data_IF_718973235659
#
_entry.id   IF_718973235659
#
_cell.length_a   1.000
_cell.length_b   1.000
_cell.length_c   1.000
_cell.angle_alpha   90.00
_cell.angle_beta   90.00
_cell.angle_gamma   90.00
#
_symmetry.space_group_name_H-M   'P 1'
#
loop_
_entity.id
_entity.type
_entity.pdbx_description
1 polymer ?
#
# COMPACT_ATOMS: atom_id res chain seq x y z
N UNK A 1 7.18 -10.42 32.79
CA UNK A 1 6.14 -10.09 32.97
C UNK A 1 5.84 -8.95 32.18
N UNK A 2 7.08 -8.04 31.88
CA UNK A 2 6.89 -6.68 31.40
C UNK A 2 7.22 -6.70 30.08
N UNK A 3 7.29 -7.84 29.09
CA UNK A 3 7.54 -7.81 27.64
C UNK A 3 6.63 -8.88 27.38
N UNK A 4 5.82 -9.61 28.02
CA UNK A 4 5.41 -11.01 27.57
C UNK A 4 3.46 -11.46 28.07
N UNK A 5 2.78 -11.51 27.66
CA UNK A 5 2.60 -12.09 26.58
C UNK A 5 3.19 -11.59 24.87
N UNK A 6 3.45 -11.97 24.46
CA UNK A 6 3.99 -11.06 22.79
C UNK A 6 2.85 -11.11 22.05
N UNK A 7 2.47 -9.56 21.77
CA UNK A 7 1.31 -8.82 21.18
C UNK A 7 0.90 -9.28 19.86
N UNK A 8 1.63 -9.02 18.51
CA UNK A 8 1.96 -9.65 17.79
C UNK A 8 3.04 -10.59 17.43
N UNK A 9 2.79 -11.76 16.43
CA UNK A 9 3.57 -13.14 16.28
C UNK A 9 3.41 -12.95 14.68
N UNK A 10 4.65 -12.41 13.86
CA UNK A 10 4.82 -12.99 12.76
C UNK A 10 5.36 -13.87 12.35
N UNK A 11 4.70 -14.72 11.57
CA UNK A 11 5.30 -16.15 10.91
C UNK A 11 4.59 -16.66 9.84
N UNK A 12 5.43 -17.70 9.08
CA UNK A 12 4.86 -18.00 7.78
C UNK A 12 4.18 -19.52 8.32
N UNK A 13 2.63 -20.38 7.62
CA UNK A 13 1.82 -20.66 7.79
C UNK A 13 2.74 -22.46 7.63
N UNK A 14 3.63 -22.51 7.77
CA UNK A 14 4.38 -24.02 7.87
C UNK A 14 5.51 -24.01 9.00
N UNK A 15 5.04 -23.07 10.05
CA UNK A 15 5.54 -23.12 11.46
C UNK A 15 4.04 -23.40 12.40
N UNK A 16 3.08 -23.85 11.69
CA UNK A 16 1.64 -23.84 12.43
C UNK A 16 1.74 -25.01 13.10
N UNK A 17 2.01 -25.64 13.26
CA UNK A 17 1.96 -27.40 13.86
C UNK A 17 3.20 -27.18 14.95
N UNK A 18 4.10 -27.51 14.67
CA UNK A 18 5.57 -28.18 15.19
C UNK A 18 5.84 -26.53 15.88
N UNK A 19 5.99 -26.00 15.70
CA UNK A 19 6.80 -24.24 16.79
C UNK A 19 5.74 -23.48 17.14
N UNK A 20 4.74 -23.44 16.83
CA UNK A 20 3.86 -22.42 17.71
C UNK A 20 3.34 -23.80 18.47
N UNK A 21 3.18 -25.06 18.33
CA UNK A 21 2.86 -25.86 19.75
C UNK A 21 3.53 -26.45 20.51
N UNK A 22 5.00 -26.56 19.99
CA UNK A 22 6.14 -26.42 21.30
C UNK A 22 5.90 -24.84 21.90
N UNK A 23 5.81 -23.60 21.33
CA UNK A 23 5.70 -22.42 22.15
C UNK A 23 4.82 -22.94 23.20
N UNK A 24 3.40 -23.16 22.61
CA UNK A 24 2.67 -23.33 23.56
C UNK A 24 2.65 -24.12 25.05
N UNK A 25 3.21 -25.29 24.38
CA UNK A 25 3.44 -26.44 25.23
C UNK A 25 4.56 -25.65 26.31
N UNK A 26 5.81 -25.04 26.44
CA UNK A 26 6.23 -25.08 26.92
C UNK A 26 6.32 -23.16 27.72
N UNK A 27 5.13 -22.81 27.28
CA UNK A 27 4.65 -21.99 28.18
C UNK A 27 3.88 -22.47 29.12
N UNK A 28 2.81 -23.29 28.76
CA UNK A 28 2.02 -23.75 29.76
C UNK A 28 3.04 -24.29 31.32
N UNK A 29 4.08 -25.39 30.26
CA UNK A 29 4.93 -25.80 31.20
C UNK A 29 5.26 -25.41 32.52
N UNK A 30 6.23 -23.71 31.65
CA UNK A 30 6.43 -22.69 32.86
C UNK A 30 5.48 -22.07 33.76
N UNK A 31 4.32 -21.64 33.15
CA UNK A 31 3.24 -21.23 33.69
C UNK A 31 2.73 -21.98 35.20
N UNK A 32 2.42 -23.96 34.87
CA UNK A 32 2.60 -24.48 35.04
C UNK A 32 3.46 -24.69 36.74
N UNK A 33 4.13 -24.25 36.33
CA UNK A 33 6.01 -24.08 37.50
C UNK A 33 5.49 -23.12 37.66
N UNK A 34 4.79 -22.46 37.89
CA UNK A 34 4.61 -20.69 38.59
C UNK A 34 5.84 -20.06 38.18
N UNK A 35 6.56 -19.91 37.36
CA UNK A 35 7.66 -19.34 36.53
C UNK A 35 7.16 -17.84 35.86
N UNK A 36 5.41 -17.86 35.37
CA UNK A 36 5.14 -16.96 34.67
C UNK A 36 3.42 -17.21 35.12
N UNK A 37 2.88 -15.97 34.89
CA UNK A 37 1.54 -15.86 35.26
C UNK A 37 0.70 -15.68 33.77
N UNK A 38 0.95 -16.04 32.72
CA UNK A 38 -0.06 -16.18 31.34
C UNK A 38 0.06 -17.43 30.51
N UNK A 39 -0.72 -18.27 29.90
CA UNK A 39 -0.90 -19.34 29.74
C UNK A 39 -1.07 -19.10 28.08
N UNK A 40 -0.62 -18.48 27.34
CA UNK A 40 -0.60 -18.88 26.04
C UNK A 40 0.74 -17.30 25.60
N UNK A 41 1.53 -18.05 25.01
CA UNK A 41 2.34 -17.18 24.23
C UNK A 41 2.87 -15.71 23.60
N UNK A 42 1.62 -16.29 22.48
CA UNK A 42 1.07 -14.81 21.61
C UNK A 42 -0.13 -14.88 21.75
N UNK A 43 -0.68 -13.32 21.88
CA UNK A 43 -1.84 -12.37 21.80
C UNK A 43 -2.49 -12.08 20.58
N UNK A 44 -1.93 -12.22 19.19
CA UNK A 44 -1.94 -12.11 18.09
C UNK A 44 -0.80 -12.90 16.80
N UNK A 45 -1.82 -14.11 16.10
CA UNK A 45 -0.47 -14.39 15.09
C UNK A 45 -1.11 -14.26 13.72
N UNK A 46 -0.35 -13.44 13.17
CA UNK A 46 -0.23 -13.15 11.69
C UNK A 46 0.82 -13.89 10.77
N UNK A 47 -0.17 -14.79 9.47
CA UNK A 47 0.54 -15.53 8.81
C UNK A 47 0.94 -15.08 7.08
N UNK A 48 1.94 -14.81 6.84
CA UNK A 48 2.65 -13.41 6.04
C UNK A 48 2.36 -15.10 4.76
N UNK A 49 1.65 -14.09 3.79
CA UNK A 49 1.99 -15.16 2.31
C UNK A 49 3.69 -15.63 2.21
N UNK A 50 3.93 -16.28 1.43
CA UNK A 50 5.10 -16.89 0.23
C UNK A 50 6.01 -15.32 -0.40
N UNK A 51 7.32 -15.81 -0.47
CA UNK A 51 7.58 -14.61 -1.30
C UNK A 51 7.85 -16.37 -2.73
N UNK A 52 7.21 -15.83 -3.81
CA UNK A 52 7.60 -16.61 -5.18
C UNK A 52 8.66 -15.97 -6.13
N UNK A 53 8.60 -17.01 -7.08
CA UNK A 53 9.46 -16.84 -7.93
C UNK A 53 9.22 -17.98 -9.49
N UNK A 54 9.64 -17.39 -10.68
CA UNK A 54 9.20 -18.57 -11.78
C UNK A 54 10.94 -19.43 -11.44
N UNK A 55 10.88 -20.00 -11.98
CA UNK A 55 11.95 -21.79 -11.66
C UNK A 55 12.40 -21.79 -13.33
N UNK A 56 13.78 -22.43 -12.76
CA UNK A 56 14.65 -22.87 -14.46
C UNK A 56 15.77 -23.87 -14.56
N UNK A 57 14.72 -24.88 -15.36
CA UNK A 57 15.42 -26.14 -15.43
C UNK A 57 15.79 -26.25 -16.82
N UNK A 58 16.44 -27.96 -16.41
CA UNK A 58 16.63 -28.65 -17.41
C UNK A 58 16.31 -30.30 -17.54
N UNK A 59 15.77 -31.10 -18.26
CA UNK A 59 15.74 -32.38 -18.59
C UNK A 59 17.07 -33.21 -18.45
N UNK A 60 18.06 -33.90 -17.43
CA UNK A 60 18.78 -34.14 -17.81
C UNK A 60 18.35 -35.78 -17.34
N UNK A 61 18.52 -36.70 -18.59
CA UNK A 61 17.86 -38.80 -18.28
C UNK A 61 16.45 -38.80 -17.36
N UNK A 62 15.47 -37.66 -17.24
CA UNK A 62 14.62 -38.21 -16.85
C UNK A 62 14.58 -37.50 -15.11
N UNK A 63 16.10 -36.66 -14.89
CA UNK A 63 15.81 -36.33 -13.90
C UNK A 63 15.85 -34.11 -14.07
N UNK A 64 14.99 -33.64 -13.21
CA UNK A 64 15.30 -31.84 -13.35
C UNK A 64 16.15 -31.66 -12.51
N UNK A 65 17.02 -30.84 -13.48
CA UNK A 65 18.20 -30.01 -12.84
C UNK A 65 18.06 -28.55 -12.77
N UNK A 66 17.94 -28.13 -11.58
CA UNK A 66 17.79 -26.63 -11.56
C UNK A 66 18.96 -25.64 -11.46
N UNK A 67 18.41 -24.39 -11.66
CA UNK A 67 19.41 -23.47 -12.29
C UNK A 67 18.79 -21.92 -11.23
N UNK A 68 19.31 -21.44 -10.74
CA UNK A 68 19.48 -20.14 -9.73
C UNK A 68 18.89 -19.09 -11.18
N UNK A 69 18.13 -17.35 -10.56
CA UNK A 69 18.08 -16.65 -11.41
C UNK A 69 19.23 -15.72 -12.21
N UNK A 70 20.41 -15.91 -11.17
CA UNK A 70 22.05 -15.42 -11.42
C UNK A 70 22.20 -16.32 -12.33
N UNK A 71 22.12 -17.57 -12.58
CA UNK A 71 23.20 -18.58 -13.44
C UNK A 71 22.29 -18.46 -15.07
N UNK A 72 21.20 -17.98 -15.01
CA UNK A 72 20.21 -17.62 -16.38
C UNK A 72 20.36 -16.47 -16.84
N UNK A 73 20.19 -16.26 -18.38
CA UNK A 73 19.81 -14.65 -18.99
C UNK A 73 18.63 -15.06 -19.43
N UNK A 74 17.59 -14.31 -18.93
CA UNK A 74 16.51 -14.41 -19.14
C UNK A 74 15.94 -13.40 -20.17
N UNK A 75 15.41 -14.18 -21.01
CA UNK A 75 14.74 -12.96 -22.02
C UNK A 75 13.12 -12.91 -21.66
N UNK A 76 12.24 -12.36 -22.84
CA UNK A 76 10.63 -11.86 -22.58
C UNK A 76 9.97 -13.69 -22.00
N UNK A 77 10.21 -14.76 -23.19
CA UNK A 77 9.78 -15.83 -23.29
C UNK A 77 10.76 -16.99 -23.45
N UNK A 78 11.86 -16.75 -23.20
CA UNK A 78 12.93 -17.94 -23.36
C UNK A 78 14.10 -17.19 -22.08
N UNK A 79 14.86 -18.90 -21.46
CA UNK A 79 15.60 -18.78 -20.90
C UNK A 79 17.36 -18.80 -21.49
N UNK A 80 18.23 -19.27 -21.07
CA UNK A 80 19.30 -19.63 -21.31
C UNK A 80 20.39 -19.69 -20.30
N UNK A 81 21.12 -20.76 -20.06
CA UNK A 81 21.97 -20.90 -19.14
C UNK A 81 23.39 -20.31 -19.38
N UNK A 82 24.32 -19.05 -18.53
CA UNK A 82 25.02 -18.35 -19.15
C UNK A 82 26.22 -19.35 -18.93
N UNK A 83 26.37 -20.48 -18.68
CA UNK A 83 27.64 -21.04 -18.85
C UNK A 83 27.94 -21.88 -19.88
N UNK A 84 27.04 -22.02 -20.74
CA UNK A 84 27.34 -22.85 -22.32
C UNK A 84 25.92 -21.78 -23.24
N UNK A 85 25.44 -21.28 -22.86
CA UNK A 85 24.22 -20.91 -23.71
C UNK A 85 23.41 -21.28 -24.51
N UNK A 86 23.40 -22.67 -23.57
CA UNK A 86 21.93 -23.86 -24.02
C UNK A 86 20.83 -22.95 -23.59
N UNK A 87 19.56 -23.48 -24.09
CA UNK A 87 18.06 -22.94 -23.70
C UNK A 87 17.68 -23.85 -22.41
N UNK A 88 17.05 -22.78 -21.33
CA UNK A 88 16.58 -23.12 -19.82
C UNK A 88 14.90 -23.49 -19.93
N UNK A 89 14.14 -24.16 -19.34
CA UNK A 89 12.93 -24.43 -19.57
C UNK A 89 12.34 -23.13 -18.36
N UNK A 90 11.69 -22.28 -18.72
CA UNK A 90 11.29 -21.08 -17.39
C UNK A 90 9.59 -22.41 -17.09
N UNK A 91 9.55 -22.60 -15.53
CA UNK A 91 8.66 -23.12 -15.40
C UNK A 91 7.57 -22.30 -14.19
N UNK A 92 6.85 -22.86 -13.41
CA UNK A 92 5.96 -21.78 -12.91
C UNK A 92 6.54 -21.28 -11.62
N UNK A 93 5.41 -19.96 -11.86
CA UNK A 93 5.80 -19.28 -10.05
C UNK A 93 5.39 -20.09 -9.12
N UNK A 94 6.07 -20.11 -8.36
CA UNK A 94 5.95 -21.09 -7.11
C UNK A 94 6.54 -20.23 -6.06
N UNK A 95 6.52 -20.97 -4.64
CA UNK A 95 7.29 -20.47 -3.38
C UNK A 95 8.79 -20.39 -3.97
N UNK A 96 9.75 -19.55 -2.99
CA UNK A 96 11.17 -19.78 -3.38
C UNK A 96 11.71 -20.98 -2.71
N UNK A 97 12.60 -21.62 -2.79
CA UNK A 97 12.92 -22.24 -1.84
C UNK A 97 14.36 -22.93 -2.60
N UNK A 98 15.54 -23.36 -1.66
CA UNK A 98 16.71 -23.80 -1.79
C UNK A 98 16.58 -25.07 -2.93
N UNK A 99 15.65 -26.18 -3.08
CA UNK A 99 15.53 -27.68 -3.73
C UNK A 99 14.65 -27.24 -5.23
N UNK A 100 14.60 -25.95 -5.81
CA UNK A 100 14.39 -25.54 -6.63
C UNK A 100 15.48 -24.13 -7.44
N UNK A 101 16.12 -24.01 -6.89
CA UNK A 101 17.35 -22.67 -6.81
C UNK A 101 16.24 -21.46 -7.15
N UNK A 102 15.31 -21.31 -7.02
CA UNK A 102 14.23 -20.06 -7.38
C UNK A 102 14.61 -19.27 -6.30
N UNK A 103 15.40 -19.43 -5.33
CA UNK A 103 15.52 -17.95 -3.73
C UNK A 103 16.34 -16.74 -5.20
N UNK A 104 15.94 -16.00 -4.90
CA UNK A 104 16.81 -14.54 -5.12
C UNK A 104 17.16 -13.90 -3.89
N UNK A 105 18.58 -13.86 -3.88
CA UNK A 105 19.17 -12.45 -3.09
C UNK A 105 18.82 -11.52 -3.06
N UNK A 106 18.37 -10.73 -2.07
CA UNK A 106 17.88 -9.44 -2.11
C UNK A 106 19.33 -8.35 -1.76
N UNK A 107 20.13 -8.51 -1.50
CA UNK A 107 21.55 -8.09 -1.76
C UNK A 107 21.47 -6.91 -2.90
N UNK A 108 21.94 -7.78 -3.88
CA UNK A 108 22.06 -7.42 -5.65
C UNK A 108 21.08 -6.27 -6.05
N UNK A 109 19.39 -6.16 -5.30
CA UNK A 109 18.71 -5.50 -6.11
C UNK A 109 18.62 -4.20 -4.35
N UNK A 110 19.32 -4.87 -3.14
CA UNK A 110 19.09 -3.42 -2.12
C UNK A 110 20.35 -2.73 -2.61
N UNK A 111 21.35 -3.22 -3.35
CA UNK A 111 22.81 -2.29 -3.54
C UNK A 111 22.21 -1.53 -5.05
N UNK A 112 21.88 -1.87 -5.72
CA UNK A 112 21.06 -1.28 -7.09
C UNK A 112 19.92 -0.09 -6.45
N UNK A 113 19.16 -0.18 -5.46
CA UNK A 113 17.76 0.30 -5.66
C UNK A 113 17.47 1.00 -4.26
N UNK A 114 18.37 0.29 -3.78
CA UNK A 114 18.44 1.03 -1.91
C UNK A 114 17.49 -0.06 -1.16
N UNK A 115 17.83 -0.08 0.19
CA UNK A 115 16.80 -1.19 1.03
C UNK A 115 15.52 -0.37 1.10
N UNK A 116 15.17 0.80 0.87
CA UNK A 116 13.81 1.38 1.15
C UNK A 116 13.11 1.05 -0.14
N UNK A 117 13.50 1.11 -0.98
CA UNK A 117 12.89 0.59 -2.39
C UNK A 117 12.23 -0.89 -2.39
N UNK A 118 13.32 -1.79 -1.78
CA UNK A 118 12.86 -3.00 -1.86
C UNK A 118 11.66 -3.09 -0.61
N UNK A 119 11.84 -2.49 0.28
CA UNK A 119 11.17 -2.72 1.66
C UNK A 119 9.46 -2.00 0.91
N UNK A 120 10.03 -0.95 0.08
CA UNK A 120 8.19 -0.48 0.01
C UNK A 120 7.76 -1.25 -0.93
N UNK A 121 8.91 -2.13 -2.10
CA UNK A 121 8.32 -3.24 -2.86
C UNK A 121 7.24 -4.32 -1.86
N UNK A 122 7.95 -4.40 -1.07
CA UNK A 122 7.40 -5.86 -0.23
C UNK A 122 6.26 -5.77 0.26
N UNK A 123 5.90 -4.57 0.67
CA UNK A 123 4.93 -3.97 1.63
C UNK A 123 3.44 -3.34 0.54
N UNK A 124 4.22 -2.85 -0.85
CA UNK A 124 2.98 -2.34 -2.02
C UNK A 124 2.16 -3.00 -2.50
N UNK A 125 2.71 -4.30 -3.30
CA UNK A 125 2.51 -5.20 -4.28
C UNK A 125 1.46 -5.74 -4.05
N UNK A 126 1.38 -6.48 -2.87
CA UNK A 126 0.39 -7.76 -2.46
C UNK A 126 -0.07 -7.60 -0.68
N UNK A 127 -1.38 -7.90 -0.15
CA UNK A 127 -1.71 -7.75 0.87
C UNK A 127 -0.57 -8.85 1.77
N UNK A 128 -0.12 -8.66 3.15
CA UNK A 128 0.60 -9.81 3.68
C UNK A 128 0.59 -10.98 3.75
N UNK A 129 -0.51 -11.40 3.58
CA UNK A 129 -1.18 -12.79 3.30
C UNK A 129 -1.49 -13.12 2.28
N UNK A 130 -1.10 -12.47 1.93
CA UNK A 130 -1.19 -12.88 0.26
C UNK A 130 0.36 -13.76 -0.33
N UNK A 131 0.39 -14.56 -1.30
CA UNK A 131 1.77 -14.79 -2.16
C UNK A 131 2.60 -13.60 -2.83
N UNK A 132 3.68 -13.40 -2.65
CA UNK A 132 4.27 -11.91 -3.77
C UNK A 132 5.27 -12.48 -4.71
N UNK A 133 4.50 -12.80 -5.67
CA UNK A 133 5.70 -12.56 -7.16
C UNK A 133 6.64 -11.98 -7.06
N UNK A 134 8.11 -11.87 -6.22
CA UNK A 134 8.94 -11.34 -6.68
C UNK A 134 9.38 -10.41 -8.30
N UNK A 135 9.61 -9.49 -8.24
CA UNK A 135 9.84 -8.74 -9.58
C UNK A 135 10.70 -7.38 -9.77
N UNK A 136 11.45 -7.65 -10.22
CA UNK A 136 12.93 -6.54 -10.33
C UNK A 136 12.12 -5.34 -10.74
N UNK A 137 11.49 -5.76 -11.98
CA UNK A 137 10.25 -4.04 -12.62
C UNK A 137 9.81 -3.61 -11.49
N UNK A 138 8.91 -4.50 -10.31
CA UNK A 138 8.49 -4.20 -9.32
C UNK A 138 9.18 -3.08 -8.31
N UNK A 139 10.13 -3.98 -8.43
CA UNK A 139 11.51 -2.99 -7.55
C UNK A 139 11.98 -1.76 -7.97
N UNK A 140 12.16 -1.59 -9.09
CA UNK A 140 12.55 -1.00 -10.18
C UNK A 140 11.75 0.42 -9.64
N UNK A 141 9.82 0.51 -10.21
CA UNK A 141 9.16 1.17 -9.95
C UNK A 141 8.88 1.86 -8.51
N UNK A 142 9.60 0.85 -7.32
CA UNK A 142 9.31 1.27 -6.40
C UNK A 142 10.69 2.62 -5.82
N UNK A 143 11.92 2.18 -6.60
CA UNK A 143 13.09 3.16 -6.56
C UNK A 143 13.03 4.70 -7.25
N UNK A 144 12.15 4.44 -8.55
CA UNK A 144 11.19 5.67 -8.85
C UNK A 144 10.53 6.36 -8.08
N UNK A 145 9.33 5.74 -7.53
CA UNK A 145 8.82 6.52 -5.84
C UNK A 145 9.69 7.08 -4.60
N UNK A 146 10.65 6.35 -4.83
CA UNK A 146 11.59 6.77 -3.55
C UNK A 146 12.27 8.39 -3.90
N UNK A 147 12.92 8.36 -5.24
CA UNK A 147 13.42 9.63 -6.03
C UNK A 147 12.33 10.89 -6.39
N UNK A 148 10.91 10.37 -6.07
CA UNK A 148 9.47 11.39 -6.32
C UNK A 148 9.46 12.00 -5.43
N UNK A 149 9.39 11.10 -4.04
CA UNK A 149 9.49 11.39 -2.72
C UNK A 149 10.68 11.81 -1.87
N UNK A 150 11.97 11.97 -2.81
CA UNK A 150 13.02 12.78 -2.45
C UNK A 150 12.84 14.16 -2.66
N UNK A 151 12.60 14.29 -4.32
CA UNK A 151 11.87 15.58 -4.99
C UNK A 151 11.45 16.58 -4.21
N UNK A 152 10.10 15.89 -3.57
CA UNK A 152 9.25 16.26 -2.71
C UNK A 152 9.55 17.13 -1.59
N UNK A 153 10.48 16.21 -0.41
CA UNK A 153 10.69 16.43 0.48
C UNK A 153 11.90 17.66 0.46
N UNK A 154 12.98 17.89 -0.43
CA UNK A 154 13.99 18.86 -0.84
C UNK A 154 12.54 20.19 -1.46
N UNK A 155 11.37 19.92 -1.57
CA UNK A 155 10.41 20.98 -1.94
C UNK A 155 10.13 21.42 -0.76
N UNK A 156 10.30 21.27 0.40
CA UNK A 156 9.58 21.88 1.69
C UNK A 156 9.83 23.11 1.80
N UNK A 157 9.15 23.99 1.87
CA UNK A 157 9.68 25.72 2.17
C UNK A 157 8.56 25.85 3.86
N UNK A 158 9.63 26.34 4.67
CA UNK A 158 9.44 26.50 6.17
C UNK A 158 8.55 27.57 6.64
N UNK A 159 8.54 28.74 5.37
CA UNK A 159 7.78 30.01 5.45
C UNK A 159 6.84 29.56 4.51
N UNK A 160 6.32 29.12 4.18
CA UNK A 160 5.29 29.05 2.83
C UNK A 160 3.83 29.92 3.58
N UNK A 161 2.69 30.60 2.88
CA UNK A 161 1.96 30.83 3.49
C UNK A 161 0.62 30.53 2.27
N UNK A 162 -0.54 30.15 2.77
CA UNK A 162 -1.74 30.07 1.76
C UNK A 162 -2.47 28.65 2.81
N UNK A 163 -3.85 28.31 2.75
CA UNK A 163 -4.17 27.37 3.19
C UNK A 163 -4.93 26.49 1.78
N UNK A 164 -4.76 25.03 1.96
CA UNK A 164 -5.58 24.67 1.07
C UNK A 164 -6.24 23.35 1.59
N UNK A 165 -7.51 23.75 1.87
CA UNK A 165 -8.62 23.32 2.79
C UNK A 165 -8.92 21.86 2.04
N UNK A 166 -8.65 21.16 1.15
CA UNK A 166 -8.98 20.26 0.57
C UNK A 166 -7.44 18.98 0.67
N UNK A 167 -6.64 19.72 0.56
CA UNK A 167 -5.52 19.04 0.91
C UNK A 167 -5.07 18.72 2.50
N UNK A 168 -5.76 19.88 2.82
CA UNK A 168 -5.23 19.49 4.77
C UNK A 168 -6.55 18.59 5.03
N UNK A 169 -7.57 18.50 4.29
CA UNK A 169 -8.27 16.79 4.59
C UNK A 169 -7.84 15.63 3.83
N UNK A 170 -7.30 16.01 3.09
CA UNK A 170 -6.56 14.96 2.12
C UNK A 170 -5.15 14.43 2.72
N UNK A 171 -5.07 15.16 3.80
CA UNK A 171 -3.58 15.13 4.93
C UNK A 171 -4.33 14.01 5.89
N UNK A 172 -5.36 14.72 6.83
CA UNK A 172 -6.00 14.04 8.00
C UNK A 172 -6.64 12.80 7.51
N UNK A 173 -7.41 12.60 6.80
CA UNK A 173 -7.54 10.72 5.78
C UNK A 173 -6.87 9.88 5.96
N UNK A 174 -5.35 10.63 5.22
CA UNK A 174 -4.19 9.77 4.87
C UNK A 174 -3.32 9.41 6.46
N UNK A 175 -3.41 10.22 7.36
CA UNK A 175 -3.00 9.74 8.45
C UNK A 175 -3.64 8.91 9.17
N UNK A 176 -5.31 8.91 9.01
CA UNK A 176 -5.78 7.86 9.63
C UNK A 176 -6.08 6.64 9.26
N UNK A 177 -6.41 7.07 8.30
CA UNK A 177 -6.41 5.75 7.29
C UNK A 177 -4.75 4.60 7.39
N UNK A 178 -4.13 5.02 6.93
CA UNK A 178 -2.92 4.83 7.62
C UNK A 178 -2.50 4.09 8.64
N UNK A 179 -2.71 4.77 9.77
CA UNK A 179 -2.60 4.60 11.31
C UNK A 179 -3.63 2.97 11.08
N UNK A 180 -4.77 3.24 10.68
CA UNK A 180 -5.79 1.95 10.45
C UNK A 180 -5.17 0.75 10.05
N UNK A 181 -4.67 0.87 8.95
CA UNK A 181 -4.14 0.11 7.99
C UNK A 181 -2.99 -0.52 8.45
N UNK A 182 -2.19 0.37 9.02
CA UNK A 182 -0.66 -0.52 9.78
C UNK A 182 -1.15 -1.59 11.38
N UNK A 183 -2.23 -0.66 11.85
CA UNK A 183 -2.54 -1.73 13.25
C UNK A 183 -3.28 -2.75 12.39
N UNK A 184 -3.66 -2.91 11.00
CA UNK A 184 -4.44 -3.86 10.96
C UNK A 184 -4.03 -4.79 10.31
N UNK A 185 -2.32 -4.29 10.33
CA UNK A 185 -1.55 -5.45 9.24
C UNK A 185 -1.83 -5.34 7.52
N UNK A 186 -2.66 -4.42 7.05
CA UNK A 186 -2.79 -4.06 5.88
C UNK A 186 -1.53 -3.03 5.07
N UNK A 187 -0.26 -3.44 5.43
CA UNK A 187 0.91 -2.04 4.82
C UNK A 187 0.23 -1.80 2.90
N UNK A 188 -0.59 -2.87 2.11
CA UNK A 188 -0.42 -2.75 1.26
C UNK A 188 -1.47 -1.44 0.86
N UNK A 189 -2.37 -1.01 1.68
CA UNK A 189 -3.45 0.19 1.51
C UNK A 189 -2.53 1.66 2.39
N UNK A 190 -1.98 1.16 3.47
CA UNK A 190 -1.08 2.23 4.12
C UNK A 190 -0.13 2.55 2.42
N UNK A 191 0.25 2.10 1.95
CA UNK A 191 1.42 2.36 1.07
C UNK A 191 0.51 3.18 -0.21
N UNK A 192 -0.84 2.69 -0.29
CA UNK A 192 -1.54 3.04 -1.20
C UNK A 192 -2.15 4.54 -0.93
N UNK A 193 -2.43 4.81 -0.07
CA UNK A 193 -2.66 6.34 0.66
C UNK A 193 -1.47 7.07 0.26
N UNK A 194 -0.31 6.57 0.80
CA UNK A 194 0.63 7.40 0.64
C UNK A 194 1.35 8.19 -0.69
N UNK A 195 0.95 6.53 -1.69
CA UNK A 195 0.95 7.26 -3.13
C UNK A 195 0.01 8.48 -3.34
N UNK A 196 -1.33 8.09 -3.16
CA UNK A 196 -2.61 9.03 -3.30
C UNK A 196 -2.16 10.67 -2.90
N UNK A 197 -1.69 10.72 -1.31
CA UNK A 197 -1.58 12.08 -0.93
C UNK A 197 -0.27 12.39 -1.54
N UNK A 198 1.07 11.61 -1.95
CA UNK A 198 1.82 12.37 -2.97
C UNK A 198 1.71 12.72 -3.89
N UNK A 199 0.87 12.36 -4.83
CA UNK A 199 0.04 12.64 -5.73
C UNK A 199 -1.19 13.88 -5.81
N UNK A 200 -1.43 14.11 -4.82
CA UNK A 200 -2.00 15.41 -4.53
C UNK A 200 -1.09 16.72 -4.40
N UNK A 201 -0.14 16.44 -3.04
CA UNK A 201 0.81 17.44 -2.64
C UNK A 201 1.60 18.10 -4.18
N UNK A 202 2.00 17.20 -5.27
CA UNK A 202 2.64 17.56 -6.34
C UNK A 202 1.91 18.12 -7.35
N UNK A 203 0.72 18.27 -7.43
CA UNK A 203 -0.13 18.99 -7.88
C UNK A 203 -0.83 20.45 -7.38
N UNK A 204 -0.45 20.36 -5.56
CA UNK A 204 -0.56 21.26 -5.07
C UNK A 204 -0.23 22.76 -5.23
N UNK A 205 -0.35 23.57 -5.38
CA UNK A 205 0.39 25.17 -5.37
C UNK A 205 1.40 25.01 -4.03
N UNK A 206 2.59 25.48 -4.28
CA UNK A 206 3.15 26.24 -2.76
C UNK A 206 2.50 26.82 -2.04
N UNK A 207 2.18 26.48 -0.85
CA UNK A 207 1.34 26.68 0.63
C UNK A 207 2.15 26.08 1.28
N UNK A 208 1.09 27.13 2.96
CA UNK A 208 1.66 26.55 4.03
C UNK A 208 1.28 24.96 3.95
N UNK A 209 -0.26 24.57 3.69
CA UNK A 209 -0.36 23.50 3.63
C UNK A 209 0.25 22.25 2.76
N UNK A 210 0.60 22.91 1.74
CA UNK A 210 1.27 21.90 1.02
C UNK A 210 2.58 21.47 2.04
N UNK A 211 3.40 22.31 2.47
CA UNK A 211 4.81 21.94 3.01
C UNK A 211 4.17 21.37 4.96
N UNK A 212 3.40 21.64 5.38
CA UNK A 212 2.79 20.55 6.37
C UNK A 212 2.70 19.46 5.76
N UNK A 213 1.96 18.89 4.44
CA UNK A 213 1.47 17.51 3.82
C UNK A 213 3.09 17.05 3.57
N UNK A 214 3.91 17.85 2.96
CA UNK A 214 5.07 17.20 3.14
C UNK A 214 5.94 16.79 3.68
N UNK A 215 5.70 17.48 5.25
CA UNK A 215 6.53 17.16 6.76
C UNK A 215 5.61 16.06 7.07
N UNK A 216 4.76 15.55 6.49
CA UNK A 216 3.59 14.32 7.48
C UNK A 216 3.91 13.57 6.69
N UNK A 217 4.03 13.49 5.23
CA UNK A 217 4.57 12.65 4.27
C UNK A 217 6.08 11.89 4.71
N UNK A 218 6.83 12.65 5.59
CA UNK A 218 8.29 11.98 5.83
C UNK A 218 8.20 10.96 7.08
N UNK A 219 7.01 11.01 8.00
CA UNK A 219 6.22 10.74 9.18
C UNK A 219 6.05 9.54 8.45
N UNK A 220 4.29 9.91 7.67
CA UNK A 220 3.85 8.30 6.80
C UNK A 220 4.96 7.52 6.55
N UNK A 221 5.88 7.78 5.81
CA UNK A 221 6.86 7.17 5.01
C UNK A 221 7.82 6.27 6.32
N UNK A 222 7.97 6.69 7.49
CA UNK A 222 9.13 6.43 8.22
C UNK A 222 8.78 4.87 8.92
N UNK A 223 8.01 4.21 8.62
CA UNK A 223 7.92 2.90 9.11
C UNK A 223 8.35 1.57 7.79
N UNK A 224 7.72 2.21 6.77
CA UNK A 224 8.40 1.66 5.56
C UNK A 224 9.80 1.85 4.87
N UNK A 225 10.19 3.47 4.46
CA UNK A 225 11.26 3.65 4.27
C UNK A 225 11.95 4.48 5.44
N UNK A 226 12.66 4.16 6.61
CA UNK A 226 13.54 4.66 7.30
C UNK A 226 14.54 5.54 6.93
N UNK A 227 15.15 5.04 6.32
CA UNK A 227 16.58 5.35 5.95
C UNK A 227 16.28 7.26 4.97
N UNK A 228 15.24 7.15 4.34
CA UNK A 228 14.95 8.44 3.03
C UNK A 228 14.21 9.09 4.44
N UNK A 229 13.10 8.78 5.24
CA UNK A 229 12.10 9.50 6.42
C UNK A 229 13.48 10.00 7.26
N UNK A 230 14.83 9.34 7.62
CA UNK A 230 15.44 9.82 8.54
C UNK A 230 16.15 11.45 7.89
N UNK A 231 16.68 10.86 6.65
CA UNK A 231 17.30 12.08 5.99
C UNK A 231 16.25 13.39 5.89
N UNK A 232 15.25 12.95 5.60
CA UNK A 232 13.76 13.96 5.42
C UNK A 232 13.67 14.41 6.49
N UNK A 233 13.49 14.43 7.27
CA UNK A 233 13.26 14.53 8.33
C UNK A 233 14.37 15.58 9.14
N UNK A 234 15.44 15.05 9.02
CA UNK A 234 16.69 16.72 9.50
C UNK A 234 16.24 17.57 8.34
N UNK A 235 15.91 17.46 7.00
CA UNK A 235 15.71 18.69 5.83
C UNK A 235 14.71 19.18 6.42
N UNK A 236 13.56 18.90 6.78
CA UNK A 236 12.08 19.51 6.97
C UNK A 236 12.08 20.27 8.26
N UNK A 237 13.63 20.26 9.32
CA UNK A 237 13.91 20.42 10.65
C UNK A 237 13.18 19.73 11.81
N UNK A 238 12.96 18.71 11.83
CA UNK A 238 12.82 17.77 12.54
C UNK A 238 13.84 17.72 13.33
N UNK A 239 13.68 17.17 14.62
CA UNK A 239 14.76 17.26 15.73
C UNK A 239 14.37 15.87 16.48
N UNK A 240 15.70 15.24 16.98
CA UNK A 240 16.07 13.63 16.79
C UNK A 240 15.86 13.20 16.02
N UNK A 241 15.78 11.72 16.13
CA UNK A 241 15.29 10.68 15.16
C UNK A 241 13.72 10.39 14.57
N UNK A 242 13.50 10.42 13.48
CA UNK A 242 12.31 9.97 12.72
C UNK A 242 11.62 9.48 13.54
N UNK A 243 12.32 7.96 13.93
CA UNK A 243 12.03 6.94 14.86
C UNK A 243 11.21 7.26 16.22
N UNK A 244 11.47 8.25 16.32
CA UNK A 244 11.02 8.84 17.69
C UNK A 244 9.82 9.85 17.97
N UNK A 245 9.71 10.55 16.64
CA UNK A 245 8.79 11.23 16.55
C UNK A 245 7.19 10.68 16.66
N UNK A 246 6.37 11.46 17.24
CA UNK A 246 5.07 10.45 17.44
C UNK A 246 4.07 10.92 16.19
N UNK A 247 3.48 10.22 15.64
CA UNK A 247 2.72 9.84 14.82
C UNK A 247 2.10 11.00 14.49
N UNK A 248 1.44 11.71 12.90
CA UNK A 248 0.75 13.15 12.94
C UNK A 248 -0.82 12.61 13.69
N UNK A 249 -1.18 13.62 14.45
CA UNK A 249 -2.26 13.88 14.92
C UNK A 249 -3.13 14.37 13.84
N UNK A 250 -4.69 14.01 13.96
CA UNK A 250 -5.65 14.46 13.25
C UNK A 250 -6.75 15.26 13.54
N UNK A 251 -7.27 15.84 13.46
CA UNK A 251 -8.02 16.93 13.71
C UNK A 251 -9.35 16.00 13.27
N UNK A 252 -10.72 15.40 13.55
CA UNK A 252 -11.74 14.62 13.63
C UNK A 252 -12.43 15.55 12.76
N UNK A 253 -12.66 16.72 12.89
CA UNK A 253 -13.47 17.65 11.72
C UNK A 253 -13.40 17.90 10.65
N UNK A 254 -11.57 17.11 10.61
CA UNK A 254 -11.27 16.67 8.61
C UNK A 254 -11.65 16.03 7.72
N UNK A 255 -12.27 14.62 8.85
CA UNK A 255 -12.66 13.59 8.26
C UNK A 255 -13.88 13.72 7.88
N UNK A 256 -14.99 14.62 8.40
CA UNK A 256 -16.35 14.53 7.89
C UNK A 256 -16.37 14.81 6.10
N UNK A 257 -16.82 14.45 5.77
CA UNK A 257 -17.10 14.91 4.51
C UNK A 257 -18.21 15.42 4.21
N UNK A 258 -18.44 16.87 3.94
CA UNK A 258 -19.72 17.38 4.04
C UNK A 258 -20.25 17.38 2.66
N UNK A 259 -19.63 17.08 1.71
CA UNK A 259 -19.35 16.96 0.59
C UNK A 259 -19.33 15.49 -0.37
N UNK A 260 -19.85 15.36 -1.31
CA UNK A 260 -20.15 14.10 -2.06
C UNK A 260 -20.59 14.31 -3.57
N UNK A 261 -19.40 13.59 -4.06
CA UNK A 261 -19.43 13.29 -5.65
C UNK A 261 -20.35 12.27 -6.28
N UNK A 262 -21.49 12.50 -6.96
CA UNK A 262 -22.55 11.76 -7.24
C UNK A 262 -22.26 11.98 -8.62
N UNK A 263 -21.90 10.36 -9.20
CA UNK A 263 -22.31 10.19 -10.58
C UNK A 263 -24.05 10.49 -11.30
N UNK A 264 -23.76 11.52 -12.38
CA UNK A 264 -25.20 11.31 -13.05
C UNK A 264 -25.22 10.75 -14.16
N UNK A 265 -25.98 10.07 -14.85
CA UNK A 265 -26.26 8.67 -15.64
C UNK A 265 -27.55 9.17 -16.19
N UNK A 266 -27.17 9.27 -18.04
CA UNK A 266 -28.65 9.25 -18.53
C UNK A 266 -28.79 7.38 -19.16
N UNK A 267 -30.21 7.02 -18.93
CA UNK A 267 -29.86 5.28 -19.66
C UNK A 267 -28.91 4.15 -19.11
N UNK A 268 -28.47 4.75 -17.79
CA UNK A 268 -27.09 4.04 -17.27
C UNK A 268 -25.54 4.16 -17.79
N UNK A 269 -25.29 5.46 -18.43
CA UNK A 269 -24.06 5.91 -18.84
C UNK A 269 -24.18 7.42 -18.32
N UNK A 270 -22.55 7.02 -17.83
CA UNK A 270 -21.86 8.18 -17.30
C UNK A 270 -22.12 9.74 -18.00
N UNK A 271 -22.68 10.42 -17.68
CA UNK A 271 -22.78 12.15 -18.69
C UNK A 271 -22.12 12.66 -17.78
N UNK A 272 -22.07 13.36 -16.07
CA UNK A 272 -21.63 13.83 -15.55
C UNK A 272 -21.71 13.37 -14.35
N UNK A 273 -20.70 14.70 -13.13
CA UNK A 273 -20.29 14.14 -12.24
C UNK A 273 -20.26 15.34 -11.17
N UNK A 274 -21.50 15.65 -10.09
CA UNK A 274 -21.99 16.61 -9.71
C UNK A 274 -21.10 16.42 -8.31
N UNK A 275 -20.31 17.33 -7.88
CA UNK A 275 -19.90 17.93 -6.14
C UNK A 275 -21.40 18.20 -6.00
N UNK A 276 -21.51 17.62 -4.14
CA UNK A 276 -23.01 18.35 -3.76
C UNK A 276 -22.76 18.01 -1.90
N UNK A 277 -23.49 18.78 -1.33
CA UNK A 277 -23.33 18.26 0.16
C UNK A 277 -23.86 16.77 0.64
N UNK A 278 -23.48 16.48 0.92
CA UNK A 278 -23.33 14.91 1.80
C UNK A 278 -25.26 14.99 2.31
N UNK A 279 -25.90 13.88 2.34
CA UNK A 279 -27.07 13.70 2.84
C UNK A 279 -28.50 15.51 1.86
N UNK A 280 -27.93 15.62 1.21
CA UNK A 280 -28.52 16.53 0.35
C UNK A 280 -30.05 15.83 0.07
N UNK A 281 -30.82 16.67 -0.36
CA UNK A 281 -32.49 15.93 0.04
C UNK A 281 -32.52 15.18 -1.97
N UNK A 282 -33.26 14.55 -1.66
CA UNK A 282 -34.01 13.37 -3.09
C UNK A 282 -33.54 14.47 -4.22
N UNK A 283 -34.76 15.46 -4.14
CA UNK A 283 -35.32 16.50 -4.48
C UNK A 283 -34.70 17.48 -5.15
N UNK A 284 -33.77 17.68 -4.15
CA UNK A 284 -32.75 18.81 -5.01
C UNK A 284 -31.46 18.04 -5.67
N UNK A 285 -31.15 16.72 -5.26
CA UNK A 285 -30.22 15.87 -6.12
C UNK A 285 -31.02 15.73 -7.14
N UNK A 286 -32.00 15.63 -7.66
CA UNK A 286 -32.90 15.83 -8.94
C UNK A 286 -32.83 16.87 -9.69
N UNK A 287 -33.23 17.54 -8.92
CA UNK A 287 -33.21 19.41 -9.41
C UNK A 287 -32.05 19.37 -9.89
N UNK A 288 -30.84 19.20 -9.34
CA UNK A 288 -29.19 19.77 -9.27
C UNK A 288 -28.96 18.69 -10.83
N UNK A 289 -29.22 17.41 -10.92
CA UNK A 289 -28.83 16.38 -12.14
C UNK A 289 -29.47 16.94 -13.14
N UNK A 290 -30.75 17.10 -13.04
CA UNK A 290 -31.28 17.51 -14.60
C UNK A 290 -31.07 18.84 -14.69
N UNK A 291 -30.63 19.95 -13.85
CA UNK A 291 -29.72 21.10 -14.18
C UNK A 291 -29.03 20.90 -14.93
N UNK A 292 -28.00 19.75 -15.03
CA UNK A 292 -26.82 19.70 -15.80
C UNK A 292 -26.63 20.03 -17.91
N UNK A 293 -26.32 20.60 -18.09
CA UNK A 293 -25.43 20.82 -19.04
C UNK A 293 -25.03 19.57 -19.79
N UNK A 294 -24.65 18.98 -19.40
CA UNK A 294 -24.06 17.87 -19.78
C UNK A 294 -25.38 16.49 -20.17
N UNK A 295 -25.84 16.82 -19.20
CA UNK A 295 -27.65 16.36 -19.02
C UNK A 295 -28.57 16.60 -20.17
N UNK A 296 -28.75 17.67 -20.08
CA UNK A 296 -29.07 18.39 -21.01
C UNK A 296 -28.97 18.05 -22.37
N UNK A 297 -27.81 18.16 -22.98
CA UNK A 297 -27.49 17.92 -24.21
C UNK A 297 -27.70 16.01 -24.26
N UNK A 298 -27.55 15.49 -23.31
CA UNK A 298 -27.49 14.29 -23.62
C UNK A 298 -29.26 13.40 -23.44
N UNK A 299 -30.16 14.35 -23.09
CA UNK A 299 -31.41 14.38 -23.06
C UNK A 299 -32.17 14.49 -24.40
N UNK A 300 -31.30 15.74 -24.94
CA UNK A 300 -31.46 15.96 -26.46
C UNK A 300 -33.16 16.29 -27.00
N UNK A 301 -33.80 16.58 -25.77
CA UNK A 301 -35.26 17.01 -25.68
C UNK A 301 -35.97 15.51 -25.38
N UNK A 302 -35.36 14.65 -25.37
CA UNK A 302 -36.02 13.35 -24.61
C UNK A 302 -36.87 13.47 -23.73
N UNK A 303 -38.50 13.33 -23.42
CA UNK A 303 -39.02 13.20 -22.26
C UNK A 303 -38.31 12.40 -21.07
N UNK A 304 -38.07 12.52 -20.00
CA UNK A 304 -37.56 11.98 -18.26
C UNK A 304 -38.62 10.85 -17.90
N UNK A 305 -38.64 10.14 -18.02
CA UNK A 305 -39.95 8.93 -18.14
C UNK A 305 -39.97 8.56 -16.35
N UNK A 306 -38.17 8.47 -15.43
CA UNK A 306 -37.87 8.22 -14.34
C UNK A 306 -36.63 9.11 -14.13
N UNK A 307 -36.41 9.02 -12.64
CA UNK A 307 -35.76 9.52 -12.26
C UNK A 307 -35.36 8.61 -11.15
N UNK A 308 -34.22 8.11 -10.97
CA UNK A 308 -33.54 7.37 -9.94
C UNK A 308 -32.26 7.77 -8.85
N UNK A 309 -32.82 7.97 -7.52
CA UNK A 309 -31.73 8.85 -6.87
C UNK A 309 -31.34 7.76 -5.92
N UNK A 310 -29.95 7.64 -5.70
CA UNK A 310 -29.31 6.59 -4.89
C UNK A 310 -28.81 7.83 -4.17
N UNK A 311 -29.08 8.32 -2.58
CA UNK A 311 -28.46 9.12 -2.18
C UNK A 311 -26.68 9.22 -1.97
N UNK A 312 -26.38 10.48 -1.93
CA UNK A 312 -24.94 10.42 -1.77
C UNK A 312 -23.71 9.19 -2.93
N UNK A 313 -24.74 9.09 -4.21
CA UNK A 313 -24.05 8.22 -4.81
C UNK A 313 -24.37 8.38 -6.69
N UNK A 314 -25.63 8.50 -6.94
CA UNK A 314 -26.28 8.55 -8.40
C UNK A 314 -27.33 9.26 -8.52
N UNK A 315 -27.47 9.64 -9.43
CA UNK A 315 -28.32 9.87 -10.23
C UNK A 315 -28.47 9.75 -11.54
N UNK A 316 -29.72 8.57 -12.07
CA UNK A 316 -29.98 8.03 -12.87
C UNK A 316 -31.34 8.34 -13.46
N UNK A 317 -31.14 8.81 -14.92
CA UNK A 317 -32.54 9.63 -15.58
C UNK A 317 -32.47 8.86 -16.48
N UNK A 318 -33.54 7.84 -16.90
CA UNK A 318 -34.52 7.20 -17.73
C UNK A 318 -35.32 8.03 -18.60
N UNK A 319 -35.13 8.08 -19.78
CA UNK A 319 -35.35 8.74 -21.31
C UNK A 319 -36.43 8.32 -21.87
#
# INVERSE_FOLDING_TARGET
DQWLAVDQYIGGIEHAILHLLYARFWTRALNHLGMIDFAEPFASLFTQGMVTHETYSRDDNGREVWFGPEEVERGKDSATLKADGGPVTIGKVVKMSKSKKNVVDPDAMVDRYGADAVRWFMLSDSPPERDLPWSEAGIEGCGRFVHRLWRLFNAFESAAEGEERALDRKVAQTVAGAAADIEALSFNKAVARIYELTSAVEKAAPSASRSAAIRTLVLLAAPMMPHLAEEAWTMVGGQGLVADAAWPTVDPSLLVEDEVTIAVQVKGKLRDTLTVAKGLAQAELEALALASDKVQRSLDGAPVRKVIVVPDRLVNIVA
#
